data_IF_811755383255
#
_entry.id   IF_811755383255
#
_cell.length_a   1.000
_cell.length_b   1.000
_cell.length_c   1.000
_cell.angle_alpha   90.00
_cell.angle_beta   90.00
_cell.angle_gamma   90.00
#
_symmetry.space_group_name_H-M   'P 1'
#
loop_
_entity.id
_entity.type
_entity.pdbx_description
1 polymer ?
#
# COMPACT_ATOMS: atom_id res chain seq x y z
N UNK A 1 -70.27 -30.11 19.20
CA UNK A 1 -69.19 -29.07 18.87
C UNK A 1 -67.86 -28.58 19.72
N UNK A 2 -66.68 -29.08 18.19
CA UNK A 2 -65.48 -28.80 18.83
C UNK A 2 -64.80 -27.75 18.54
N UNK A 3 -64.00 -26.84 19.45
CA UNK A 3 -63.32 -25.42 18.82
C UNK A 3 -62.11 -26.42 17.98
N UNK A 4 -61.81 -25.09 17.42
CA UNK A 4 -60.91 -25.10 16.44
C UNK A 4 -59.46 -25.00 16.45
N UNK A 5 -58.39 -25.60 16.23
CA UNK A 5 -57.05 -25.52 16.64
C UNK A 5 -56.62 -24.30 16.48
N UNK A 6 -55.81 -23.56 16.86
CA UNK A 6 -55.28 -22.75 16.54
C UNK A 6 -54.15 -22.54 15.07
N UNK A 7 -53.95 -21.94 14.66
CA UNK A 7 -53.58 -21.77 13.29
C UNK A 7 -51.88 -21.28 13.78
N UNK A 8 -51.01 -22.42 13.03
CA UNK A 8 -49.11 -21.47 13.37
C UNK A 8 -49.36 -20.30 12.50
N UNK A 9 -48.47 -19.73 13.07
CA UNK A 9 -48.01 -18.05 12.64
C UNK A 9 -47.84 -18.45 11.19
N UNK A 10 -47.87 -17.80 9.71
CA UNK A 10 -47.14 -17.88 9.20
C UNK A 10 -45.90 -16.73 9.49
N UNK A 11 -44.46 -17.13 8.93
CA UNK A 11 -43.58 -16.34 9.42
C UNK A 11 -44.05 -15.28 8.02
N UNK A 12 -43.16 -13.79 8.55
CA UNK A 12 -43.47 -12.35 7.75
C UNK A 12 -43.06 -12.82 5.91
N UNK A 13 -43.92 -13.02 5.54
CA UNK A 13 -44.04 -12.82 3.91
C UNK A 13 -42.97 -11.82 3.26
N UNK A 14 -41.77 -12.17 2.73
CA UNK A 14 -41.47 -11.19 1.76
C UNK A 14 -42.59 -10.07 0.97
N UNK A 15 -42.34 -9.05 1.44
CA UNK A 15 -43.11 -7.44 1.13
C UNK A 15 -43.35 -8.23 -0.69
N UNK A 16 -44.55 -7.77 -1.25
CA UNK A 16 -44.58 -7.89 -2.90
C UNK A 16 -43.39 -6.79 -3.37
N UNK A 17 -42.82 -6.36 -4.13
CA UNK A 17 -42.77 -5.40 -5.07
C UNK A 17 -43.90 -4.86 -5.57
N UNK A 18 -44.49 -3.88 -5.15
CA UNK A 18 -45.47 -3.01 -5.41
C UNK A 18 -45.17 -2.22 -6.23
N UNK A 19 -45.46 -2.41 -7.29
CA UNK A 19 -45.41 -1.07 -8.69
C UNK A 19 -44.82 0.31 -8.06
N UNK A 20 -43.48 0.45 -8.41
CA UNK A 20 -42.98 1.69 -8.41
C UNK A 20 -44.21 2.64 -8.44
N UNK A 21 -44.50 3.83 -7.34
CA UNK A 21 -44.93 5.35 -7.56
C UNK A 21 -44.45 6.08 -8.21
N UNK A 22 -44.87 6.28 -9.11
CA UNK A 22 -44.19 7.41 -10.15
C UNK A 22 -43.64 8.96 -9.34
N UNK A 23 -44.26 8.92 -8.22
CA UNK A 23 -44.45 10.10 -7.46
C UNK A 23 -43.00 10.36 -6.40
N UNK A 24 -42.98 8.84 -6.51
CA UNK A 24 -40.98 9.15 -5.34
C UNK A 24 -40.04 9.92 -6.37
N UNK A 25 -39.96 10.49 -7.61
CA UNK A 25 -38.58 10.63 -8.16
C UNK A 25 -38.11 12.15 -7.43
N UNK A 26 -38.86 12.96 -6.48
CA UNK A 26 -38.29 14.25 -6.23
C UNK A 26 -37.38 14.44 -4.72
N UNK A 27 -36.55 14.54 -5.19
CA UNK A 27 -35.72 15.60 -4.04
C UNK A 27 -35.63 14.26 -2.84
N UNK A 28 -34.13 13.74 -2.74
CA UNK A 28 -33.57 13.53 -1.48
C UNK A 28 -31.68 13.17 -2.63
N UNK A 29 -30.40 13.82 -1.83
CA UNK A 29 -29.30 13.28 -2.54
C UNK A 29 -29.24 11.90 -2.40
N UNK A 30 -29.24 10.93 -3.16
CA UNK A 30 -28.76 10.21 -3.05
C UNK A 30 -27.15 10.23 -2.58
N UNK A 31 -26.94 9.82 -1.38
CA UNK A 31 -25.54 9.72 -0.62
C UNK A 31 -25.19 8.81 -1.30
N UNK A 32 -24.72 8.59 -2.38
CA UNK A 32 -23.69 7.90 -3.26
C UNK A 32 -22.57 7.51 -2.06
N UNK A 33 -22.79 6.58 -1.43
CA UNK A 33 -21.23 6.22 -0.50
C UNK A 33 -19.95 6.25 -1.09
N UNK A 34 -19.10 7.23 -1.02
CA UNK A 34 -17.89 7.24 -1.84
C UNK A 34 -16.92 6.10 -1.70
N UNK A 35 -16.48 5.05 -3.21
CA UNK A 35 -16.31 3.91 -2.34
C UNK A 35 -14.38 3.87 -1.50
N UNK A 36 -14.55 3.46 -0.75
CA UNK A 36 -13.54 3.66 0.34
C UNK A 36 -12.77 1.56 0.43
N UNK A 37 -11.58 2.26 1.16
CA UNK A 37 -10.52 0.92 1.13
C UNK A 37 -11.01 -0.08 2.21
N UNK A 38 -10.82 -1.27 1.84
CA UNK A 38 -11.00 -2.26 3.19
C UNK A 38 -10.65 -2.08 4.02
N UNK A 39 -11.07 -1.35 5.51
CA UNK A 39 -10.25 -0.85 6.79
C UNK A 39 -9.43 -1.82 7.60
N UNK A 40 -9.33 -2.78 7.38
CA UNK A 40 -8.38 -3.67 8.14
C UNK A 40 -7.42 -4.08 6.99
N UNK A 41 -7.70 -3.91 5.83
CA UNK A 41 -6.28 -4.48 5.04
C UNK A 41 -5.53 -2.94 4.44
N UNK A 42 -6.04 -2.11 4.87
CA UNK A 42 -5.83 -0.50 4.43
C UNK A 42 -4.60 -0.31 5.84
N UNK A 43 -5.26 -0.83 6.50
CA UNK A 43 -4.53 0.19 8.30
C UNK A 43 -3.28 -1.24 8.08
N UNK A 44 -3.38 -2.93 7.83
CA UNK A 44 -1.91 -3.47 7.64
C UNK A 44 -1.01 -3.01 6.07
N UNK A 45 -1.47 -2.14 5.31
CA UNK A 45 -0.75 -1.69 4.19
C UNK A 45 -0.23 0.01 4.91
N UNK A 46 -1.10 0.52 5.65
CA UNK A 46 -0.32 1.71 5.63
C UNK A 46 0.73 1.70 7.59
N UNK A 47 0.28 0.57 7.97
CA UNK A 47 1.86 -0.25 8.94
C UNK A 47 3.05 -0.42 8.00
N UNK A 48 2.33 -1.94 7.22
CA UNK A 48 3.48 -1.67 6.20
C UNK A 48 4.62 -0.78 5.85
N UNK A 49 3.59 0.26 5.32
CA UNK A 49 3.91 1.34 4.39
C UNK A 49 4.61 1.95 5.60
N UNK A 50 4.80 2.46 6.77
CA UNK A 50 5.32 2.99 7.91
C UNK A 50 6.74 2.39 8.24
N UNK A 51 7.01 1.17 8.08
CA UNK A 51 8.17 0.45 8.04
C UNK A 51 8.60 0.89 7.18
N UNK A 52 8.08 0.39 5.86
CA UNK A 52 8.66 0.99 4.50
C UNK A 52 9.75 2.56 4.30
N UNK A 53 8.90 3.16 4.64
CA UNK A 53 9.38 4.81 5.09
C UNK A 53 10.74 4.52 5.73
N UNK A 54 10.71 4.05 6.98
CA UNK A 54 11.67 3.99 7.89
C UNK A 54 12.51 3.08 7.09
N UNK A 55 12.43 2.10 6.50
CA UNK A 55 13.65 1.70 5.69
C UNK A 55 14.33 2.50 4.63
N UNK A 56 13.80 3.23 3.93
CA UNK A 56 14.11 4.21 2.88
C UNK A 56 14.94 5.45 3.70
N UNK A 57 14.20 5.62 4.66
CA UNK A 57 14.89 7.00 5.73
C UNK A 57 16.04 6.06 6.28
N UNK A 58 16.40 4.96 7.20
CA UNK A 58 17.75 4.42 7.54
C UNK A 58 18.42 4.17 6.13
N UNK A 59 18.34 3.39 4.84
CA UNK A 59 19.18 3.87 3.95
C UNK A 59 19.63 4.81 3.57
N UNK A 60 19.02 5.92 3.64
CA UNK A 60 19.63 7.21 3.11
C UNK A 60 20.64 7.73 4.31
N UNK A 61 20.30 7.39 5.42
CA UNK A 61 21.24 7.74 6.44
C UNK A 61 22.38 7.09 6.39
N UNK A 62 22.38 5.85 6.11
CA UNK A 62 23.63 5.28 6.06
C UNK A 62 24.90 5.42 4.88
N UNK A 63 23.83 6.14 3.46
CA UNK A 63 24.72 6.30 2.60
C UNK A 63 25.29 8.06 2.85
N UNK A 64 24.73 8.25 4.07
CA UNK A 64 25.13 9.66 4.13
C UNK A 64 26.39 9.11 5.47
N UNK A 65 26.43 8.46 6.06
CA UNK A 65 27.26 7.96 7.00
C UNK A 65 28.49 7.62 5.77
N UNK A 66 28.27 7.10 4.60
CA UNK A 66 29.30 5.97 4.20
C UNK A 66 30.04 7.51 3.72
N UNK A 67 29.36 8.30 3.27
CA UNK A 67 29.42 9.56 1.92
C UNK A 67 30.59 10.21 3.26
N UNK A 68 30.30 10.57 4.22
CA UNK A 68 30.44 11.16 5.48
C UNK A 68 32.22 10.85 5.55
N UNK A 69 32.49 9.42 5.67
CA UNK A 69 33.90 8.82 6.33
C UNK A 69 34.43 8.17 4.83
N UNK A 70 34.32 9.08 3.43
CA UNK A 70 35.41 8.96 2.83
C UNK A 70 35.17 7.61 2.01
N UNK A 71 34.20 6.91 2.38
CA UNK A 71 34.73 5.07 1.93
C UNK A 71 34.24 4.87 0.85
N UNK A 72 33.81 6.30 -0.37
CA UNK A 72 33.11 6.21 -1.96
C UNK A 72 33.95 5.42 -2.79
N UNK A 73 35.07 5.24 -2.48
CA UNK A 73 36.13 5.15 -3.43
C UNK A 73 36.06 5.58 -4.64
N UNK A 74 35.75 6.64 -4.85
CA UNK A 74 35.55 7.12 -6.27
C UNK A 74 33.70 7.31 -6.95
N UNK A 75 33.17 6.56 -6.24
CA UNK A 75 31.97 6.31 -6.26
C UNK A 75 30.50 7.56 -5.79
N UNK A 76 30.89 8.75 -5.61
CA UNK A 76 30.88 9.96 -4.74
C UNK A 76 29.03 10.51 -5.49
N UNK A 77 29.05 9.66 -6.94
CA UNK A 77 28.10 10.32 -6.96
C UNK A 77 27.20 9.47 -7.15
N UNK A 78 26.96 8.03 -7.32
CA UNK A 78 25.65 6.95 -7.26
C UNK A 78 25.54 6.78 -5.49
N UNK A 79 26.63 7.30 -4.30
CA UNK A 79 25.88 7.23 -3.16
C UNK A 79 25.12 8.36 -2.66
N UNK A 80 25.49 9.49 -3.68
CA UNK A 80 24.48 11.15 -3.86
C UNK A 80 23.47 11.07 -3.82
N UNK A 81 23.13 10.11 -5.16
CA UNK A 81 21.65 9.60 -5.84
C UNK A 81 20.84 8.77 -5.33
N UNK A 82 21.87 7.63 -4.54
CA UNK A 82 21.17 6.93 -3.62
C UNK A 82 20.49 7.40 -2.26
N UNK A 83 20.97 8.45 -1.30
CA UNK A 83 20.91 9.03 -0.11
C UNK A 83 19.93 10.26 -0.75
N UNK A 84 19.93 10.82 -1.90
CA UNK A 84 18.22 11.72 -2.45
C UNK A 84 17.69 10.77 -2.91
N UNK A 85 17.38 9.95 -3.73
CA UNK A 85 16.12 9.05 -3.76
C UNK A 85 16.18 8.27 -2.52
N UNK A 86 16.72 7.62 -1.42
CA UNK A 86 16.28 7.50 -0.42
C UNK A 86 15.17 8.06 0.72
N UNK A 87 15.30 9.24 0.85
CA UNK A 87 15.02 10.89 1.15
C UNK A 87 13.39 11.07 0.23
N UNK A 88 13.38 11.23 -0.97
CA UNK A 88 12.52 11.28 -1.51
C UNK A 88 11.92 10.32 -1.52
N UNK A 89 11.81 9.24 -1.94
CA UNK A 89 10.98 7.77 -1.22
C UNK A 89 10.21 7.58 -0.15
N UNK A 90 11.29 7.94 1.31
CA UNK A 90 10.36 8.27 2.28
C UNK A 90 9.63 9.37 2.44
N UNK A 91 9.12 10.34 1.95
CA UNK A 91 8.37 11.36 1.87
C UNK A 91 7.49 11.14 1.32
N UNK A 92 7.37 10.68 -0.42
CA UNK A 92 6.64 10.02 -0.90
C UNK A 92 5.82 9.28 -0.16
N UNK A 93 6.25 7.86 -0.20
CA UNK A 93 6.01 6.36 0.54
C UNK A 93 5.29 7.48 1.94
N UNK A 94 5.85 8.25 2.89
CA UNK A 94 4.67 8.55 4.07
C UNK A 94 3.23 9.45 3.59
N UNK A 95 3.59 10.44 2.21
CA UNK A 95 2.32 10.75 1.71
C UNK A 95 0.95 9.63 1.34
N UNK A 96 1.99 8.59 0.71
CA UNK A 96 1.09 7.88 0.22
C UNK A 96 0.38 7.03 1.35
N UNK A 97 1.12 6.60 2.52
CA UNK A 97 0.58 5.86 3.40
C UNK A 97 -0.17 6.66 4.34
N UNK A 98 -0.18 8.31 4.40
CA UNK A 98 -1.50 8.59 5.34
C UNK A 98 -2.89 8.81 4.55
N UNK A 99 -2.73 8.61 2.96
CA UNK A 99 -3.96 8.36 2.02
C UNK A 99 -4.50 6.96 2.42
N UNK A 100 -3.58 6.29 2.55
CA UNK A 100 -4.01 4.54 2.71
C UNK A 100 -4.39 4.81 4.28
N UNK A 101 -3.96 5.04 5.60
CA UNK A 101 -4.94 5.43 6.72
C UNK A 101 -6.15 6.10 6.47
N UNK A 102 -6.34 7.38 5.27
CA UNK A 102 -7.51 7.71 5.03
C UNK A 102 -8.56 6.89 4.40
N UNK A 103 -8.24 5.64 3.89
CA UNK A 103 -9.21 4.63 3.16
C UNK A 103 -9.40 5.36 1.90
N UNK A 104 -7.95 6.15 1.26
CA UNK A 104 -8.68 6.49 -0.19
C UNK A 104 -7.65 5.44 -1.03
N UNK A 105 -8.57 5.26 -1.76
CA UNK A 105 -9.36 4.59 -3.06
C UNK A 105 -7.46 4.80 -3.71
N UNK A 106 -7.33 6.45 -4.12
CA UNK A 106 -6.11 6.27 -4.70
C UNK A 106 -4.75 6.30 -3.85
N UNK A 107 -4.79 6.50 -2.76
CA UNK A 107 -3.87 6.77 -1.71
C UNK A 107 -3.08 4.80 -1.87
N UNK A 108 -4.24 3.84 -1.45
CA UNK A 108 -3.77 2.55 -1.73
C UNK A 108 -3.05 2.16 -2.87
N UNK A 109 -3.55 2.41 -3.98
CA UNK A 109 -2.86 2.50 -5.68
C UNK A 109 -1.77 3.13 -5.91
N UNK A 110 -1.46 4.48 -5.16
CA UNK A 110 -0.46 5.11 -4.78
C UNK A 110 1.07 4.71 -4.42
N UNK A 111 0.55 3.85 -3.05
CA UNK A 111 1.36 3.34 -2.25
C UNK A 111 1.95 1.85 -2.88
N UNK A 112 0.93 1.20 -3.64
CA UNK A 112 0.63 0.28 -4.44
C UNK A 112 1.97 0.30 -5.80
N UNK A 113 1.78 1.16 -5.98
CA UNK A 113 2.54 1.98 -7.57
C UNK A 113 4.15 2.43 -7.12
N UNK A 114 4.58 3.21 -5.87
CA UNK A 114 5.60 3.40 -5.20
C UNK A 114 6.36 2.56 -4.80
N UNK A 115 5.55 1.64 -4.00
CA UNK A 115 6.69 0.33 -3.71
C UNK A 115 6.82 -0.52 -4.67
N UNK A 116 5.97 -0.96 -5.57
CA UNK A 116 6.20 -1.29 -6.65
C UNK A 116 7.73 -1.13 -7.92
N UNK A 117 7.27 0.42 -7.74
CA UNK A 117 8.65 1.07 -8.80
C UNK A 117 10.01 0.88 -7.58
N UNK A 118 10.11 1.08 -6.67
CA UNK A 118 11.10 0.91 -5.59
C UNK A 118 11.65 -0.44 -5.54
N UNK A 119 10.61 -1.27 -5.67
CA UNK A 119 11.27 -2.77 -5.97
C UNK A 119 11.85 -2.99 -6.88
N UNK A 120 11.39 -2.62 -8.17
CA UNK A 120 11.89 -2.77 -9.43
C UNK A 120 13.03 -1.71 -9.61
N UNK A 121 13.11 -0.62 -9.22
CA UNK A 121 14.37 0.36 -9.32
C UNK A 121 15.56 -0.19 -8.31
N UNK A 122 15.20 -1.09 -7.37
CA UNK A 122 16.61 -1.65 -6.63
C UNK A 122 16.87 -3.12 -7.45
N UNK A 123 16.50 -3.48 -7.69
CA UNK A 123 16.35 -5.42 -8.79
C UNK A 123 16.86 -4.80 -9.61
N UNK A 124 16.25 -4.06 -10.97
CA UNK A 124 16.51 -3.92 -12.13
C UNK A 124 16.87 -2.44 -12.27
N UNK A 125 16.32 -1.39 -12.39
CA UNK A 125 16.84 -0.50 -12.73
C UNK A 125 18.15 0.27 -11.94
N UNK A 126 18.41 0.08 -11.31
CA UNK A 126 19.88 0.54 -10.50
C UNK A 126 20.89 -0.45 -11.00
N UNK A 127 20.72 -1.63 -11.25
CA UNK A 127 22.47 -2.50 -12.25
C UNK A 127 22.55 -1.95 -13.32
N UNK A 128 21.56 -1.92 -14.26
CA UNK A 128 21.35 -1.18 -15.55
C UNK A 128 21.63 0.47 -15.78
N UNK A 129 21.13 1.03 -14.77
CA UNK A 129 21.76 2.28 -15.09
C UNK A 129 23.51 2.79 -14.62
N UNK A 130 24.03 1.76 -13.25
CA UNK A 130 25.13 1.87 -13.46
C UNK A 130 26.34 0.72 -14.14
N UNK A 131 25.41 -0.03 -14.93
CA UNK A 131 26.47 -1.14 -15.17
C UNK A 131 26.64 -2.17 -14.61
N UNK A 132 26.40 -2.25 -13.74
CA UNK A 132 26.62 -3.54 -13.01
C UNK A 132 25.81 -4.55 -12.94
N UNK A 133 26.48 -6.30 -12.81
CA UNK A 133 25.40 -7.27 -13.55
C UNK A 133 24.48 -7.48 -12.11
N UNK A 134 23.29 -8.42 -12.89
CA UNK A 134 22.39 -8.39 -11.98
C UNK A 134 22.61 -9.58 -10.86
N UNK A 135 23.36 -10.32 -10.96
CA UNK A 135 24.00 -11.54 -9.72
C UNK A 135 24.48 -10.14 -8.90
N UNK A 136 25.78 -9.44 -9.20
CA UNK A 136 26.05 -8.94 -8.25
C UNK A 136 25.55 -7.81 -7.68
N UNK A 137 24.24 -7.04 -8.01
CA UNK A 137 23.69 -6.41 -7.40
C UNK A 137 22.52 -7.24 -6.25
N UNK A 138 21.85 -8.36 -6.78
CA UNK A 138 20.99 -9.15 -5.94
C UNK A 138 21.97 -9.80 -4.49
N UNK A 139 23.17 -9.83 -5.16
CA UNK A 139 24.00 -10.17 -3.57
C UNK A 139 24.97 -9.23 -3.11
N UNK A 140 24.67 -8.11 -3.52
CA UNK A 140 24.93 -6.73 -2.40
C UNK A 140 23.44 -6.67 -1.67
N UNK A 141 22.50 -6.63 -2.25
CA UNK A 141 21.12 -6.59 -1.69
C UNK A 141 20.52 -7.38 -0.65
N UNK A 142 21.17 -8.63 -1.30
CA UNK A 142 20.51 -9.84 0.03
C UNK A 142 21.93 -11.11 0.64
N UNK A 143 23.16 -10.35 0.44
CA UNK A 143 23.98 -11.10 0.86
C UNK A 143 24.68 -10.33 2.06
N UNK A 144 24.08 -9.10 2.62
CA UNK A 144 24.50 -8.43 3.98
C UNK A 144 25.24 -8.13 4.37
N UNK A 145 26.21 -8.18 3.36
CA UNK A 145 27.73 -7.73 3.60
C UNK A 145 28.18 -6.52 3.93
N UNK A 146 27.08 -5.83 4.08
CA UNK A 146 27.53 -4.22 4.30
C UNK A 146 26.10 -3.40 4.76
N UNK A 147 26.52 -3.13 5.81
CA UNK A 147 25.14 -2.36 6.68
C UNK A 147 24.37 -1.40 5.54
N UNK A 148 24.67 -0.99 4.91
CA UNK A 148 23.97 -0.16 3.95
C UNK A 148 23.37 -0.84 2.64
N UNK A 149 23.62 -2.28 2.50
CA UNK A 149 23.06 -3.13 1.19
C UNK A 149 21.92 -3.79 2.37
N UNK A 150 22.55 -4.04 3.67
CA UNK A 150 20.82 -4.56 4.84
C UNK A 150 19.68 -3.87 4.57
N UNK A 151 20.13 -2.60 4.42
CA UNK A 151 19.06 -1.21 4.69
C UNK A 151 18.52 -1.62 3.36
N UNK A 152 19.37 -1.56 2.00
CA UNK A 152 18.66 -1.78 1.12
C UNK A 152 17.95 -2.71 0.72
N UNK A 153 18.27 -4.09 1.02
CA UNK A 153 17.69 -5.17 0.69
C UNK A 153 16.03 -5.06 1.42
N UNK A 154 16.32 -4.92 3.04
CA UNK A 154 15.53 -4.62 4.32
C UNK A 154 14.05 -3.86 3.26
N UNK A 155 14.59 -2.60 2.90
CA UNK A 155 13.70 -1.62 2.12
C UNK A 155 12.85 -2.50 0.75
N UNK A 156 13.77 -3.00 0.19
CA UNK A 156 13.21 -3.37 -1.40
C UNK A 156 12.13 -5.13 -0.74
N UNK A 157 12.85 -5.68 0.15
CA UNK A 157 11.63 -6.60 1.30
C UNK A 157 10.27 -5.82 1.31
N UNK A 158 10.61 -5.21 2.29
CA UNK A 158 8.96 -4.24 2.46
C UNK A 158 8.47 -3.64 1.52
N UNK A 159 9.08 -2.88 0.30
CA UNK A 159 8.28 -2.51 -0.77
C UNK A 159 7.65 -3.44 -1.28
N UNK A 160 7.98 -4.61 -1.21
CA UNK A 160 7.19 -5.94 -2.30
C UNK A 160 6.30 -6.30 -0.92
N UNK A 161 6.30 -6.09 0.15
CA UNK A 161 5.42 -7.15 1.05
C UNK A 161 3.98 -5.64 1.14
N UNK A 162 4.68 -4.27 1.52
CA UNK A 162 3.56 -3.15 1.12
C UNK A 162 2.70 -3.47 0.04
N UNK A 163 3.61 -3.38 -1.60
CA UNK A 163 2.90 -3.30 -2.70
C UNK A 163 1.77 -4.40 -2.59
N UNK A 164 2.19 -5.94 -2.20
CA UNK A 164 0.98 -7.03 -1.96
C UNK A 164 0.23 -6.42 -1.49
N UNK A 165 0.32 -5.96 -0.04
CA UNK A 165 -0.73 -5.74 0.59
C UNK A 165 -1.41 -4.44 0.45
N UNK A 166 -1.30 -3.30 -0.04
CA UNK A 166 -1.97 -2.22 -1.34
C UNK A 166 -2.64 -2.76 -2.02
N UNK A 167 -2.39 -3.24 -2.81
CA UNK A 167 -2.63 -4.48 -3.64
C UNK A 167 -4.16 -4.75 -3.24
N UNK A 168 -4.13 -5.77 -1.78
CA UNK A 168 -4.99 -6.51 -2.01
C UNK A 168 -5.96 -5.55 -1.39
N UNK A 169 -5.90 -4.32 -0.34
CA UNK A 169 -6.45 -3.14 0.13
C UNK A 169 -7.65 -2.63 -1.01
N UNK A 170 -7.20 -2.71 -2.33
CA UNK A 170 -7.49 -1.76 -3.42
C UNK A 170 -8.37 -3.00 -3.72
N UNK A 171 -8.05 -3.82 -3.76
CA UNK A 171 -8.67 -4.47 -4.84
C UNK A 171 -9.98 -5.30 -3.85
N UNK A 172 -9.85 -5.33 -2.32
CA UNK A 172 -11.33 -5.94 -2.29
C UNK A 172 -12.49 -4.95 -1.71
N UNK A 173 -13.42 -5.81 -2.15
CA UNK A 173 -14.79 -5.00 -1.93
C UNK A 173 -14.54 -4.87 -0.62
N UNK A 174 -15.10 -3.18 -0.40
CA UNK A 174 -15.94 -2.64 1.24
C UNK A 174 -17.46 -2.85 0.95
N UNK A 175 -17.53 -4.40 1.70
CA UNK A 175 -18.78 -4.27 2.09
C UNK A 175 -19.12 -3.23 3.41
N UNK A 176 -19.67 -2.01 2.83
CA UNK A 176 -20.39 -1.49 3.39
C UNK A 176 -21.89 -1.45 3.57
N UNK A 177 -22.43 -2.43 4.59
CA UNK A 177 -24.18 -2.51 4.25
C UNK A 177 -24.56 -0.93 4.62
N UNK A 178 -25.55 -0.84 3.88
CA UNK A 178 -26.61 0.35 4.59
C UNK A 178 -27.09 0.02 6.01
N UNK A 179 -26.65 1.24 7.02
CA UNK A 179 -27.43 1.06 8.26
C UNK A 179 -28.96 1.92 8.21
#
# INVERSE_FOLDING_TARGET
MQPNPPQPESAPHAQPLTAADPAQWHSGPISVAKPRANPVAATIAGVLGLITVVMFAWFSFQDVIYLSQGMTGGLTGMVLVNVLGGAIGAGALLVATGFTFARRIPGVWTLFGLCAFYAVANTALAPLLWGVSIGDQLAWLFGFERINGIAAGMATIFSILTAIAAAVAGGVRSSVAPR
#
